data_IF_936999569458
#
_entry.id   IF_936999569458
#
_cell.length_a   1.000
_cell.length_b   1.000
_cell.length_c   1.000
_cell.angle_alpha   90.00
_cell.angle_beta   90.00
_cell.angle_gamma   90.00
#
_symmetry.space_group_name_H-M   'P 1'
#
loop_
_entity.id
_entity.type
_entity.pdbx_description
1 polymer ?
#
# COMPACT_ATOMS: atom_id res chain seq x y z
N UNK A 1 15.01 -17.16 2.26
CA UNK A 1 15.66 -16.78 3.76
C UNK A 1 17.23 -17.92 3.15
N UNK A 2 16.86 -19.34 3.37
CA UNK A 2 18.57 -19.60 2.27
C UNK A 2 19.27 -19.42 0.82
N UNK A 3 18.52 -18.93 0.23
CA UNK A 3 18.93 -18.56 -0.94
C UNK A 3 18.90 -16.63 -1.24
N UNK A 4 19.09 -16.14 0.01
CA UNK A 4 18.96 -14.59 0.56
C UNK A 4 20.56 -14.52 1.39
N UNK A 5 20.65 -15.84 2.33
CA UNK A 5 22.24 -15.85 2.97
C UNK A 5 21.36 -15.89 4.25
N UNK A 6 20.22 -15.57 4.28
CA UNK A 6 19.60 -14.92 5.95
C UNK A 6 18.92 -16.37 6.83
N UNK A 7 19.73 -17.65 6.57
CA UNK A 7 19.39 -18.63 7.44
C UNK A 7 19.41 -18.31 9.01
N UNK A 8 19.86 -17.19 10.11
CA UNK A 8 19.76 -17.29 10.90
C UNK A 8 19.01 -15.60 11.52
N UNK A 9 18.13 -15.62 10.32
CA UNK A 9 17.10 -14.15 10.42
C UNK A 9 15.94 -14.75 11.21
N UNK A 10 15.12 -14.30 12.34
CA UNK A 10 13.84 -14.94 12.80
C UNK A 10 12.98 -14.13 11.29
N UNK A 11 12.30 -15.42 11.16
CA UNK A 11 11.41 -14.81 10.35
C UNK A 11 9.69 -15.17 10.38
N UNK A 12 8.51 -14.99 9.74
CA UNK A 12 7.27 -16.06 9.63
C UNK A 12 6.76 -15.29 8.50
N UNK A 13 6.25 -16.19 7.91
CA UNK A 13 5.32 -15.63 5.95
C UNK A 13 3.96 -15.68 6.83
N UNK A 14 3.23 -14.29 6.78
CA UNK A 14 2.10 -14.67 6.34
C UNK A 14 1.16 -14.94 5.24
N UNK A 15 0.13 -15.93 4.65
CA UNK A 15 -0.55 -16.24 4.15
C UNK A 15 -1.80 -15.44 3.52
N UNK A 16 -2.43 -15.18 2.55
CA UNK A 16 -4.01 -14.77 2.55
C UNK A 16 -4.54 -13.21 2.87
N UNK A 17 -3.30 -12.11 2.86
CA UNK A 17 -3.65 -11.10 3.39
C UNK A 17 -3.77 -10.33 2.21
N UNK A 18 -3.44 -11.16 0.71
CA UNK A 18 -3.64 -10.76 -0.30
C UNK A 18 -3.33 -9.35 -1.30
N UNK A 19 -3.93 -8.55 -1.89
CA UNK A 19 -3.69 -7.14 -2.22
C UNK A 19 -3.96 -6.02 -1.48
N UNK A 20 -4.44 -6.03 0.06
CA UNK A 20 -4.00 -5.67 1.18
C UNK A 20 -2.62 -6.21 1.96
N UNK A 21 -1.77 -6.89 0.96
CA UNK A 21 -0.63 -7.53 1.91
C UNK A 21 0.82 -6.54 2.12
N UNK A 22 0.91 -5.05 1.20
CA UNK A 22 1.76 -4.37 1.36
C UNK A 22 1.73 -3.56 3.38
N UNK A 23 0.32 -3.27 3.00
CA UNK A 23 -0.30 -2.47 4.79
C UNK A 23 -0.68 -3.31 5.67
N UNK A 24 -0.55 -4.62 5.26
CA UNK A 24 -0.35 -5.49 6.52
C UNK A 24 0.45 -5.70 7.02
N UNK A 25 1.43 -6.06 6.17
CA UNK A 25 2.56 -6.58 6.56
C UNK A 25 3.66 -4.83 7.45
N UNK A 26 3.12 -3.95 6.70
CA UNK A 26 3.36 -3.05 7.28
C UNK A 26 3.09 -2.65 8.75
N UNK A 27 2.14 -3.27 9.13
CA UNK A 27 1.09 -3.41 10.21
C UNK A 27 2.04 -4.03 11.52
N UNK A 28 2.45 -5.27 11.04
CA UNK A 28 3.40 -6.31 11.84
C UNK A 28 4.55 -6.26 11.75
N UNK A 29 5.19 -5.66 10.99
CA UNK A 29 6.68 -4.85 11.41
C UNK A 29 6.90 -4.16 11.79
N UNK A 30 5.88 -2.43 12.04
CA UNK A 30 5.75 -1.89 13.01
C UNK A 30 5.57 -2.53 14.31
N UNK A 31 4.65 -3.48 14.28
CA UNK A 31 4.89 -4.61 15.87
C UNK A 31 5.89 -4.96 16.14
N UNK A 32 6.81 -5.55 15.70
CA UNK A 32 7.94 -5.82 15.90
C UNK A 32 8.94 -5.34 16.69
N UNK A 33 8.91 -3.74 15.49
CA UNK A 33 10.06 -3.12 16.63
C UNK A 33 9.34 -2.33 17.77
N UNK A 34 8.45 -2.22 17.76
CA UNK A 34 8.10 -1.58 18.80
C UNK A 34 8.13 -2.40 19.99
N UNK A 35 7.76 -4.09 19.85
CA UNK A 35 8.32 -4.98 20.56
C UNK A 35 9.33 -5.53 20.89
N UNK A 36 10.63 -4.50 20.48
CA UNK A 36 11.85 -4.56 21.03
C UNK A 36 12.46 -5.77 20.40
N UNK A 37 12.01 -6.26 19.08
CA UNK A 37 12.52 -7.55 18.57
C UNK A 37 13.69 -7.37 17.79
N UNK A 38 13.91 -6.05 16.89
CA UNK A 38 14.68 -5.38 16.26
C UNK A 38 14.57 -3.86 15.64
N UNK A 39 15.40 -3.49 15.63
CA UNK A 39 15.36 -2.17 15.10
C UNK A 39 14.98 -1.98 13.53
N UNK A 40 14.71 -2.72 12.55
CA UNK A 40 14.61 -3.26 11.34
C UNK A 40 13.97 -4.31 10.83
N UNK A 41 12.98 -4.33 10.11
CA UNK A 41 12.41 -5.49 9.35
C UNK A 41 12.01 -5.65 8.00
N UNK A 42 12.89 -6.51 7.49
CA UNK A 42 12.23 -6.54 6.11
C UNK A 42 11.06 -7.39 5.61
N UNK A 43 10.40 -6.57 4.99
CA UNK A 43 9.35 -7.09 4.49
C UNK A 43 9.53 -7.61 3.25
N UNK A 44 9.06 -8.61 2.32
CA UNK A 44 9.05 -9.56 0.97
C UNK A 44 7.44 -9.80 0.79
N UNK A 45 6.82 -9.44 -0.45
CA UNK A 45 5.48 -9.62 -1.31
C UNK A 45 6.33 -10.22 -2.40
N UNK A 46 5.71 -11.68 -2.51
CA UNK A 46 5.84 -12.20 -4.05
C UNK A 46 4.16 -12.64 -4.17
N UNK A 47 4.02 -12.39 -5.36
CA UNK A 47 2.63 -11.95 -5.20
C UNK A 47 2.79 -13.01 -7.10
N UNK A 48 2.23 -14.37 -7.24
CA UNK A 48 2.88 -15.35 -8.17
C UNK A 48 1.15 -16.26 -8.67
N UNK A 49 0.54 -16.03 -9.67
CA UNK A 49 -0.13 -16.81 -10.25
C UNK A 49 -0.01 -18.35 -10.42
N UNK A 50 -0.19 -19.44 -9.73
CA UNK A 50 -0.04 -20.48 -10.30
C UNK A 50 -0.01 -20.69 -11.84
N UNK A 51 0.15 -21.28 -12.75
CA UNK A 51 0.09 -21.54 -14.13
C UNK A 51 -1.55 -22.39 -14.23
N UNK A 52 -1.70 -23.23 -13.45
CA UNK A 52 -2.93 -24.13 -13.60
C UNK A 52 -3.71 -23.63 -12.02
N UNK A 53 -3.72 -22.23 -11.24
CA UNK A 53 -4.49 -21.81 -10.33
C UNK A 53 -5.59 -20.72 -11.53
N UNK A 54 -7.22 -21.60 -11.56
CA UNK A 54 -8.43 -20.70 -11.70
C UNK A 54 -8.47 -19.65 -10.92
N UNK A 55 -8.09 -18.84 -11.16
CA UNK A 55 -8.34 -17.29 -10.28
C UNK A 55 -9.35 -16.81 -10.85
N UNK A 56 -10.34 -16.96 -9.96
CA UNK A 56 -11.91 -16.41 -10.38
C UNK A 56 -12.26 -15.18 -10.48
N UNK A 57 -11.32 -14.33 -10.74
CA UNK A 57 -11.13 -12.75 -11.05
C UNK A 57 -11.68 -12.20 -12.09
N UNK A 58 -12.34 -13.32 -13.35
CA UNK A 58 -13.22 -12.54 -14.64
C UNK A 58 -14.46 -12.45 -13.90
N UNK A 59 -15.23 -11.84 -12.98
CA UNK A 59 -16.37 -11.54 -12.97
C UNK A 59 -16.24 -9.78 -13.00
N UNK A 60 -14.65 -9.73 -12.00
CA UNK A 60 -14.92 -7.89 -11.84
C UNK A 60 -13.38 -8.06 -12.89
N UNK A 61 -13.04 -8.67 -13.75
CA UNK A 61 -12.32 -8.43 -14.50
C UNK A 61 -11.10 -7.82 -14.20
N UNK A 62 -10.45 -8.23 -13.63
CA UNK A 62 -9.21 -7.85 -12.90
C UNK A 62 -8.32 -8.24 -13.65
N UNK A 63 -7.00 -7.97 -14.22
CA UNK A 63 -5.84 -8.52 -14.98
C UNK A 63 -4.74 -8.66 -13.80
N UNK A 64 -4.49 -9.51 -13.83
CA UNK A 64 -3.09 -9.90 -12.96
C UNK A 64 -1.72 -9.92 -13.70
N UNK A 65 -0.46 -9.81 -12.99
CA UNK A 65 0.70 -9.82 -13.26
C UNK A 65 1.56 -10.88 -11.95
N UNK A 66 2.55 -11.57 -12.62
CA UNK A 66 3.84 -11.82 -11.19
C UNK A 66 4.64 -10.48 -10.73
N UNK A 67 4.85 -10.40 -9.45
CA UNK A 67 5.72 -9.83 -9.29
C UNK A 67 6.44 -10.17 -8.10
N UNK A 68 7.37 -9.99 -7.10
CA UNK A 68 7.90 -9.96 -6.00
C UNK A 68 8.71 -8.65 -5.86
N UNK A 69 8.56 -8.01 -4.66
CA UNK A 69 9.06 -6.47 -4.11
C UNK A 69 9.26 -6.82 -2.49
N UNK A 70 10.13 -6.14 -2.16
CA UNK A 70 10.84 -6.02 -0.98
C UNK A 70 10.88 -4.48 -0.20
N UNK A 71 10.39 -4.22 0.90
CA UNK A 71 10.71 -2.92 1.76
C UNK A 71 11.07 -3.23 3.06
N UNK A 72 12.41 -2.29 3.66
CA UNK A 72 12.74 -1.84 4.70
C UNK A 72 11.88 -0.74 5.45
N UNK A 73 11.90 -1.36 6.84
CA UNK A 73 11.26 -0.88 7.76
C UNK A 73 11.94 -1.05 8.90
N UNK A 74 11.86 0.67 9.29
CA UNK A 74 13.48 0.85 10.75
C UNK A 74 12.66 2.00 11.42
N UNK A 75 13.71 2.02 12.75
CA UNK A 75 13.22 3.34 13.61
C UNK A 75 13.87 4.61 12.88
N UNK A 76 15.10 4.42 12.43
CA UNK A 76 15.84 5.95 11.59
C UNK A 76 15.10 6.34 10.38
N UNK A 77 15.51 7.34 9.94
CA UNK A 77 15.09 7.84 8.62
C UNK A 77 15.58 6.92 7.53
N UNK A 78 14.31 6.67 6.63
CA UNK A 78 15.00 6.88 5.49
C UNK A 78 13.90 6.71 4.17
N UNK A 79 13.31 6.73 3.31
CA UNK A 79 12.28 7.78 2.53
C UNK A 79 11.69 7.85 2.55
N UNK A 80 10.61 7.13 3.31
CA UNK A 80 9.34 7.84 3.95
C UNK A 80 9.23 7.50 5.52
N UNK A 81 8.47 8.65 6.19
CA UNK A 81 7.90 8.34 7.43
C UNK A 81 6.33 7.90 7.77
N UNK A 82 6.03 6.63 7.81
CA UNK A 82 4.88 6.12 8.74
C UNK A 82 4.25 7.29 9.37
N UNK A 83 3.08 7.86 9.00
CA UNK A 83 2.46 8.66 9.76
C UNK A 83 1.50 7.95 10.76
N UNK A 84 0.30 7.44 9.69
CA UNK A 84 -0.24 5.99 10.15
C UNK A 84 -0.90 5.12 9.29
N UNK A 85 -2.09 4.30 9.58
CA UNK A 85 -2.33 3.30 8.99
C UNK A 85 -3.88 3.03 9.44
N UNK A 86 -4.87 2.83 8.94
CA UNK A 86 -6.05 2.13 8.89
C UNK A 86 -6.81 1.30 8.18
N UNK A 87 -7.20 0.15 8.58
CA UNK A 87 -7.75 -1.19 8.35
C UNK A 87 -9.42 -1.00 8.67
N UNK A 88 -10.01 -1.67 7.22
CA UNK A 88 -11.57 -2.30 7.42
C UNK A 88 -11.49 -3.36 6.58
N UNK A 89 -12.41 -4.43 7.45
CA UNK A 89 -12.83 -5.43 6.63
C UNK A 89 -13.93 -5.71 7.47
N UNK A 90 -14.92 -6.64 6.12
CA UNK A 90 -16.06 -7.45 6.60
C UNK A 90 -16.26 -8.91 6.32
N UNK A 91 -17.58 -9.33 6.52
CA UNK A 91 -17.71 -10.52 6.92
C UNK A 91 -18.74 -10.71 5.47
N UNK A 92 -18.84 -9.72 4.73
CA UNK A 92 -19.51 -9.61 3.74
C UNK A 92 -19.38 -10.32 2.74
N UNK A 93 -20.16 -11.00 1.78
CA UNK A 93 -19.73 -11.62 0.81
C UNK A 93 -19.32 -10.93 -0.75
N UNK A 94 -20.16 -9.64 -0.24
CA UNK A 94 -19.37 -8.78 -1.43
C UNK A 94 -19.56 -6.72 -1.22
N UNK A 95 -18.74 -6.08 -1.56
CA UNK A 95 -19.25 -4.56 -1.50
C UNK A 95 -19.35 -3.89 -2.68
N UNK A 96 -20.34 -3.26 -2.89
CA UNK A 96 -20.72 -2.33 -3.70
C UNK A 96 -19.20 -1.14 -4.02
N UNK A 97 -19.50 -1.25 -5.30
CA UNK A 97 -18.06 -0.07 -5.93
C UNK A 97 -18.45 1.10 -5.23
N UNK A 98 -19.69 2.08 -5.23
CA UNK A 98 -20.20 3.11 -4.49
C UNK A 98 -19.62 2.93 -3.06
N UNK A 99 -19.72 2.02 -2.18
CA UNK A 99 -19.56 2.26 -0.95
C UNK A 99 -18.30 2.42 -0.75
N UNK A 100 -17.19 1.18 -1.70
CA UNK A 100 -16.00 1.09 -1.56
C UNK A 100 -15.29 2.72 -1.33
N UNK A 101 -16.07 3.47 -2.61
CA UNK A 101 -15.74 4.55 -2.41
C UNK A 101 -15.81 5.81 -1.18
N UNK A 102 -17.03 5.47 -0.72
CA UNK A 102 -17.36 6.26 0.24
C UNK A 102 -16.35 5.87 1.20
N UNK A 103 -16.45 4.58 1.57
CA UNK A 103 -15.22 3.94 2.74
C UNK A 103 -14.10 4.05 3.00
N UNK A 104 -13.63 4.36 1.62
CA UNK A 104 -12.07 4.60 1.03
C UNK A 104 -11.59 6.13 1.79
N UNK A 105 -12.52 6.85 1.14
CA UNK A 105 -12.86 8.25 1.43
C UNK A 105 -12.72 9.01 2.98
N UNK A 106 -13.48 8.08 3.68
CA UNK A 106 -14.04 8.31 4.95
C UNK A 106 -12.96 7.92 5.74
N UNK A 107 -12.22 6.79 5.52
CA UNK A 107 -11.27 6.44 6.06
C UNK A 107 -9.60 7.32 5.96
N UNK A 108 -9.62 7.86 4.91
CA UNK A 108 -8.53 8.60 4.53
C UNK A 108 -9.22 9.96 5.29
N UNK A 109 -9.93 10.62 5.17
CA UNK A 109 -10.37 12.28 6.01
C UNK A 109 -10.04 11.24 7.11
N UNK A 110 -10.85 10.34 7.73
CA UNK A 110 -10.62 10.03 9.36
C UNK A 110 -9.40 9.77 9.87
N UNK A 111 -8.63 9.12 8.94
CA UNK A 111 -6.93 9.44 9.38
C UNK A 111 -6.40 10.56 9.35
N UNK A 112 -6.34 11.36 8.56
CA UNK A 112 -5.71 12.68 8.20
C UNK A 112 -6.52 13.52 9.42
N UNK A 113 -7.74 13.41 10.15
CA UNK A 113 -7.84 14.41 10.90
C UNK A 113 -7.60 13.67 12.06
N UNK A 114 -7.49 12.49 12.73
CA UNK A 114 -6.96 11.82 13.72
C UNK A 114 -5.63 12.64 14.04
N UNK A 115 -4.43 12.36 12.82
CA UNK A 115 -3.11 13.01 12.80
C UNK A 115 -2.85 14.69 12.69
N UNK A 116 -4.46 14.87 12.62
CA UNK A 116 -4.23 16.77 12.19
C UNK A 116 -3.73 17.15 10.80
N UNK A 117 -3.39 16.22 10.14
CA UNK A 117 -3.20 16.75 8.59
C UNK A 117 -3.90 17.35 7.89
N UNK A 118 -4.07 18.78 7.41
CA UNK A 118 -4.95 19.87 6.58
C UNK A 118 -4.67 19.19 5.17
N UNK A 119 -5.22 17.87 4.71
CA UNK A 119 -5.14 17.49 3.41
C UNK A 119 -5.37 18.68 2.11
N UNK A 120 -6.15 19.84 2.48
CA UNK A 120 -6.52 20.65 1.55
C UNK A 120 -5.49 21.43 1.66
N UNK A 121 -4.36 22.03 2.27
CA UNK A 121 -3.01 22.32 2.47
C UNK A 121 -2.03 22.01 2.08
N UNK A 122 -2.13 20.47 1.82
CA UNK A 122 -0.84 19.97 1.82
C UNK A 122 -0.47 19.19 0.41
N UNK A 123 0.67 18.54 -0.49
CA UNK A 123 0.96 18.53 -1.35
C UNK A 123 0.75 16.73 -1.37
N UNK A 124 0.09 16.55 -2.02
CA UNK A 124 -1.05 14.98 -1.91
C UNK A 124 -0.34 13.92 -3.28
N UNK A 125 0.28 13.32 -3.12
CA UNK A 125 0.33 12.06 -3.96
C UNK A 125 -0.56 10.79 -3.51
N UNK A 126 -1.55 10.31 -4.44
CA UNK A 126 -2.52 9.05 -3.77
C UNK A 126 -1.99 7.76 -4.47
N UNK A 127 -1.66 6.36 -4.28
CA UNK A 127 -0.96 5.62 -4.72
C UNK A 127 -2.53 4.57 -4.88
N UNK A 128 -2.86 4.21 -5.61
CA UNK A 128 -3.61 3.73 -5.89
C UNK A 128 -3.88 2.34 -6.32
N UNK A 129 -4.58 0.66 -5.94
CA UNK A 129 -4.00 -0.50 -6.80
C UNK A 129 -4.13 -0.47 -8.30
N UNK A 130 -4.02 -0.95 -8.89
CA UNK A 130 -4.20 -1.38 -10.26
C UNK A 130 -5.30 -2.43 -10.41
N UNK A 131 -6.18 -1.51 -9.71
CA UNK A 131 -7.80 -2.66 -10.03
C UNK A 131 -8.95 -1.26 -10.23
N UNK A 132 -10.11 -1.82 -10.40
CA UNK A 132 -10.93 -0.59 -10.82
C UNK A 132 -10.50 1.03 -10.56
N UNK A 133 -10.39 1.22 -11.83
CA UNK A 133 -9.36 2.72 -12.35
C UNK A 133 -10.77 3.79 -11.96
N UNK A 134 -11.97 3.66 -12.69
CA UNK A 134 -12.95 4.45 -12.71
C UNK A 134 -13.48 5.17 -11.41
N UNK A 135 -13.39 3.67 -9.42
CA UNK A 135 -13.71 3.84 -8.76
C UNK A 135 -12.14 4.63 -7.85
N UNK A 136 -11.61 4.48 -7.67
CA UNK A 136 -10.51 5.16 -7.63
C UNK A 136 -10.60 6.80 -8.19
N UNK A 137 -10.67 7.10 -9.29
CA UNK A 137 -10.92 8.32 -10.17
C UNK A 137 -12.45 8.98 -9.24
N UNK A 138 -13.22 8.26 -8.68
CA UNK A 138 -14.43 8.82 -7.96
C UNK A 138 -13.88 9.51 -6.33
N UNK A 139 -12.61 8.29 -6.02
CA UNK A 139 -12.30 8.63 -4.71
C UNK A 139 -11.52 9.81 -4.14
N UNK A 140 -10.73 10.18 -5.04
CA UNK A 140 -9.78 11.40 -5.12
C UNK A 140 -10.85 12.65 -5.58
N UNK A 141 -11.64 11.97 -6.41
CA UNK A 141 -12.60 13.42 -6.43
C UNK A 141 -13.55 13.76 -5.66
N UNK A 142 -13.88 13.10 -4.89
CA UNK A 142 -14.31 13.09 -3.03
C UNK A 142 -13.87 13.98 -2.72
N UNK A 143 -12.53 13.58 -2.17
CA UNK A 143 -11.36 14.00 -1.35
C UNK A 143 -11.61 15.71 -1.35
N UNK A 144 -11.67 16.19 -2.78
CA UNK A 144 -11.59 17.54 -3.12
C UNK A 144 -10.23 18.07 -2.49
N UNK A 145 -9.11 17.25 -2.60
CA UNK A 145 -7.64 18.20 -2.27
C UNK A 145 -6.99 18.83 -3.96
N UNK A 146 -6.72 19.95 -2.98
CA UNK A 146 -6.69 21.25 -4.59
C UNK A 146 -5.40 20.57 -5.25
N UNK A 147 -4.33 19.82 -4.84
CA UNK A 147 -2.93 19.60 -5.21
C UNK A 147 -2.52 18.27 -5.02
N UNK A 148 -3.55 17.59 -5.99
CA UNK A 148 -3.47 16.15 -5.70
C UNK A 148 -2.71 15.37 -6.77
N UNK A 149 -1.77 14.41 -7.20
CA UNK A 149 -1.66 13.84 -8.20
C UNK A 149 -1.79 12.33 -7.26
N UNK A 150 -2.74 11.43 -8.63
CA UNK A 150 -3.17 10.14 -8.43
C UNK A 150 -2.36 8.87 -9.46
N UNK A 151 -2.09 8.16 -8.70
CA UNK A 151 -1.21 7.43 -9.53
C UNK A 151 -1.82 5.86 -9.71
N UNK A 152 -2.05 5.68 -10.76
CA UNK A 152 -2.29 4.40 -11.15
C UNK A 152 -0.88 3.73 -12.11
N UNK A 153 -0.05 3.71 -11.60
CA UNK A 153 1.07 3.57 -12.53
C UNK A 153 1.29 2.29 -13.29
N UNK A 154 1.56 1.91 -14.39
CA UNK A 154 2.20 1.11 -15.13
C UNK A 154 0.93 -0.22 -15.67
N UNK A 155 -0.50 0.57 -16.05
CA UNK A 155 -1.83 -0.31 -16.20
C UNK A 155 -1.72 -1.16 -17.57
N UNK A 156 -0.82 -0.29 -18.56
CA UNK A 156 -0.13 -0.93 -19.51
C UNK A 156 0.56 -1.41 -19.88
N UNK A 157 1.52 -1.36 -19.37
CA UNK A 157 2.75 -2.14 -18.99
C UNK A 157 2.92 -3.62 -17.87
N UNK A 158 2.25 -3.58 -16.73
CA UNK A 158 2.47 -4.40 -15.78
C UNK A 158 0.68 -3.95 -15.03
N UNK A 159 -0.41 -5.01 -15.24
CA UNK A 159 -1.81 -5.34 -14.62
C UNK A 159 -1.43 -5.37 -12.98
N UNK A 160 -2.75 -5.83 -12.49
CA UNK A 160 -2.54 -5.93 -10.90
C UNK A 160 -1.76 -6.65 -10.58
N UNK A 161 -0.30 -6.28 -9.23
CA UNK A 161 0.68 -7.20 -8.68
C UNK A 161 0.27 -7.74 -7.24
N UNK A 162 -0.91 -7.49 -6.77
CA UNK A 162 -1.48 -7.91 -5.50
C UNK A 162 -0.78 -6.33 -4.42
N UNK A 163 -0.21 -7.20 -3.21
CA UNK A 163 0.50 -5.74 -2.38
C UNK A 163 1.36 -5.15 -2.93
N UNK A 164 2.08 -5.75 -4.35
CA UNK A 164 3.64 -5.09 -4.80
C UNK A 164 2.79 -4.37 -5.26
N UNK A 165 1.52 -3.51 -5.65
CA UNK A 165 1.59 -2.65 -6.38
C UNK A 165 2.18 -1.28 -5.33
N UNK A 166 1.86 -1.31 -4.43
CA UNK A 166 2.18 -0.04 -3.75
C UNK A 166 3.82 0.22 -3.70
N UNK A 167 4.18 -1.10 -3.52
CA UNK A 167 5.85 -1.05 -3.60
C UNK A 167 6.13 -0.41 -4.56
N UNK A 168 6.17 -0.57 -5.29
CA UNK A 168 6.44 -0.31 -6.63
C UNK A 168 5.94 0.99 -7.06
N UNK A 169 4.57 1.54 -6.78
CA UNK A 169 4.36 2.84 -7.20
C UNK A 169 4.79 3.93 -5.96
N UNK A 170 5.27 3.35 -4.44
CA UNK A 170 6.35 4.11 -3.74
C UNK A 170 7.76 4.24 -3.97
N UNK A 171 8.38 3.62 -4.83
CA UNK A 171 10.08 3.30 -5.44
C UNK A 171 10.07 3.64 -6.81
N UNK A 172 9.04 4.14 -7.70
CA UNK A 172 9.37 5.31 -8.34
C UNK A 172 8.88 6.66 -7.84
N UNK A 173 8.20 6.82 -6.48
CA UNK A 173 8.59 8.34 -6.67
C UNK A 173 9.09 8.64 -5.42
N UNK A 174 9.91 7.33 -5.07
CA UNK A 174 10.76 7.83 -4.03
C UNK A 174 11.64 9.05 -4.26
N UNK A 175 12.09 9.85 -3.27
CA UNK A 175 12.88 11.30 -3.60
C UNK A 175 12.11 12.20 -3.98
N UNK A 176 10.32 12.65 -4.24
CA UNK A 176 9.43 13.48 -4.32
C UNK A 176 9.79 14.76 -3.50
N UNK A 177 9.35 15.58 -3.24
CA UNK A 177 9.48 16.62 -2.91
C UNK A 177 9.27 16.21 -1.16
N UNK A 178 10.39 16.96 -0.17
CA UNK A 178 10.67 16.95 1.40
C UNK A 178 8.93 17.14 1.65
N UNK A 179 8.77 16.65 2.59
CA UNK A 179 7.38 16.82 3.81
C UNK A 179 5.86 16.40 2.78
N UNK A 180 6.26 15.72 1.68
CA UNK A 180 4.68 15.48 0.90
C UNK A 180 4.39 14.48 1.49
N UNK A 181 3.03 14.96 1.18
CA UNK A 181 2.16 13.43 1.89
C UNK A 181 1.39 12.71 0.85
N UNK A 182 1.81 11.12 1.04
CA UNK A 182 1.73 10.11 0.47
C UNK A 182 0.57 9.29 0.86
N UNK A 183 -0.38 9.75 0.77
CA UNK A 183 -2.17 8.29 0.65
C UNK A 183 -1.58 7.07 -0.33
N UNK A 184 -1.94 5.76 0.62
CA UNK A 184 -1.80 4.27 -0.24
C UNK A 184 -2.97 3.53 -0.04
N UNK A 185 -3.39 3.17 -0.77
CA UNK A 185 -4.75 2.55 -0.62
C UNK A 185 -4.14 1.40 -1.22
N UNK A 186 -5.05 0.37 -0.43
CA UNK A 186 -4.76 -1.01 -0.42
C UNK A 186 -6.48 -1.77 -0.83
N UNK A 187 -6.43 -2.56 -1.57
CA UNK A 187 -8.41 -2.96 -1.81
C UNK A 187 -7.74 -4.84 -2.25
N UNK A 188 -8.28 -5.52 -1.60
CA UNK A 188 -7.90 -7.50 -1.62
C UNK A 188 -9.18 -8.28 -1.43
N UNK A 189 -8.65 -9.24 -1.83
CA UNK A 189 -9.83 -10.88 -1.56
C UNK A 189 -9.97 -10.50 -0.20
N UNK A 190 -11.24 -11.02 0.05
CA UNK A 190 -12.15 -10.60 1.73
C UNK A 190 -12.45 -9.53 1.94
N UNK A 191 -12.81 -8.70 1.22
CA UNK A 191 -12.74 -7.16 1.37
C UNK A 191 -11.83 -6.15 2.56
N UNK A 192 -11.28 -6.78 2.17
CA UNK A 192 -9.85 -6.11 3.23
C UNK A 192 -9.36 -4.69 2.42
N UNK A 193 -10.05 -3.22 2.76
CA UNK A 193 -9.52 -2.22 2.35
C UNK A 193 -8.33 -1.60 3.44
N UNK A 194 -7.31 -1.01 3.05
CA UNK A 194 -6.56 -0.05 4.21
C UNK A 194 -5.90 0.65 3.27
N UNK A 195 -5.83 1.79 4.15
CA UNK A 195 -5.23 3.06 4.05
C UNK A 195 -4.30 3.51 4.85
N UNK A 196 -2.65 3.77 4.07
CA UNK A 196 -1.71 4.40 4.99
C UNK A 196 -1.62 6.04 4.53
N UNK A 197 -1.33 6.68 5.87
CA UNK A 197 -0.80 8.11 5.43
C UNK A 197 0.83 8.02 5.00
N UNK A 198 1.96 8.35 4.81
CA UNK A 198 3.20 8.33 4.75
C UNK A 198 3.61 10.29 4.70
N UNK A 199 5.15 10.52 5.03
CA UNK A 199 5.25 11.32 4.62
C UNK A 199 6.73 11.27 4.02
N UNK A 200 7.02 11.92 2.79
CA UNK A 200 8.85 12.48 2.24
C UNK A 200 9.70 12.23 3.05
N UNK A 201 10.79 11.63 3.68
CA UNK A 201 11.94 12.31 4.38
C UNK A 201 12.70 13.07 3.23
N UNK A 202 13.83 14.23 4.14
CA UNK A 202 14.65 14.93 3.33
C UNK A 202 15.28 13.70 2.40
N UNK A 203 15.41 13.71 1.40
CA UNK A 203 16.14 12.92 0.19
C UNK A 203 17.45 12.12 0.99
N UNK A 204 17.45 11.15 1.53
CA UNK A 204 18.48 10.25 1.74
C UNK A 204 18.67 9.97 -0.39
N UNK A 205 19.95 10.80 -0.78
CA UNK A 205 20.13 9.91 -1.88
C UNK A 205 20.69 8.44 -1.74
N UNK A 206 20.08 7.68 -2.08
CA UNK A 206 20.57 6.17 -2.31
C UNK A 206 21.59 6.62 -3.02
N UNK A 207 23.24 6.70 -2.52
CA UNK A 207 24.32 6.87 -4.09
C UNK A 207 24.47 5.38 -4.25
N UNK A 208 24.10 5.08 -5.20
CA UNK A 208 24.49 3.41 -6.16
C UNK A 208 25.84 3.58 -6.60
#
# INVERSE_FOLDING_TARGET
MKKAGLDGVPYFCSFASGCAGFLFALTYALGLIKGSLGSSVICILADAAPADAAVDMVKEAILESDHSSAFLVDVHEGDYQILGINHYSTARASMPLLELVNKTVEMIEGLAAKLGIGLRKADVTIHYPNIFPKVWTLVTRQLRIPDVTHLMEGLAERAHCGGSDSVISLSNHCGGREGQIHLVVNYGAGLHLAVGLFRSASGSAFES
#
